data_IF_819743429987
#
_entry.id   IF_819743429987
#
_cell.length_a   1.000
_cell.length_b   1.000
_cell.length_c   1.000
_cell.angle_alpha   90.00
_cell.angle_beta   90.00
_cell.angle_gamma   90.00
#
_symmetry.space_group_name_H-M   'P 1'
#
loop_
_entity.id
_entity.type
_entity.pdbx_description
1 polymer ?
#
# COMPACT_ATOMS: atom_id res chain seq x y z
N UNK A 1 -106.23 31.39 -6.13
CA UNK A 1 -105.87 30.09 -7.25
C UNK A 1 -104.24 30.83 -7.90
N UNK A 2 -103.08 29.39 -7.27
CA UNK A 2 -102.36 29.16 -8.11
C UNK A 2 -101.33 30.22 -8.37
N UNK A 3 -99.80 29.99 -8.85
CA UNK A 3 -98.66 29.39 -8.06
C UNK A 3 -97.60 29.86 -7.95
N UNK A 4 -96.63 29.46 -7.68
CA UNK A 4 -95.17 29.16 -8.10
C UNK A 4 -93.89 30.32 -7.85
N UNK A 5 -92.60 29.41 -7.20
CA UNK A 5 -91.32 29.75 -7.01
C UNK A 5 -90.28 31.02 -7.58
N UNK A 6 -89.61 30.76 -7.02
CA UNK A 6 -87.83 31.15 -7.36
C UNK A 6 -87.03 31.85 -6.01
N UNK A 7 -85.76 31.39 -5.44
CA UNK A 7 -85.37 32.13 -4.56
C UNK A 7 -84.76 33.40 -4.31
N UNK A 8 -83.25 33.56 -4.24
CA UNK A 8 -81.78 33.06 -3.95
C UNK A 8 -81.14 33.69 -2.02
N UNK A 9 -80.17 33.14 -2.30
CA UNK A 9 -79.09 34.20 -1.60
C UNK A 9 -78.29 33.97 -0.36
N UNK A 10 -77.19 33.59 0.14
CA UNK A 10 -76.34 33.87 1.26
C UNK A 10 -74.63 34.24 0.81
N UNK A 11 -74.05 35.26 1.87
CA UNK A 11 -73.08 35.91 1.43
C UNK A 11 -71.76 35.33 2.39
N UNK A 12 -70.72 35.15 1.57
CA UNK A 12 -69.23 35.66 1.92
C UNK A 12 -68.85 34.74 3.63
N UNK A 13 -67.19 34.47 3.48
CA UNK A 13 -66.58 33.89 5.08
C UNK A 13 -65.07 34.33 4.04
N UNK A 14 -64.48 35.54 4.79
CA UNK A 14 -62.65 35.19 4.15
C UNK A 14 -61.96 34.26 4.52
N UNK A 15 -61.10 34.15 3.43
CA UNK A 15 -59.91 33.20 3.76
C UNK A 15 -58.58 33.54 4.24
N UNK A 16 -58.23 32.72 4.60
CA UNK A 16 -56.44 32.23 4.93
C UNK A 16 -55.95 30.82 4.80
N UNK A 17 -55.16 30.98 3.96
CA UNK A 17 -54.63 29.90 3.43
C UNK A 17 -53.03 29.97 3.74
N UNK A 18 -51.95 29.02 4.77
CA UNK A 18 -50.64 29.49 4.48
C UNK A 18 -50.02 28.27 3.90
N UNK A 19 -49.37 28.69 2.77
CA UNK A 19 -48.65 27.64 1.92
C UNK A 19 -48.20 26.65 1.83
N UNK A 20 -48.15 25.24 1.99
CA UNK A 20 -47.04 24.43 2.22
C UNK A 20 -46.01 24.66 0.80
N UNK A 21 -45.31 25.12 0.48
CA UNK A 21 -44.30 24.99 -0.19
C UNK A 21 -42.78 24.82 -0.10
N UNK A 22 -41.74 24.13 -0.42
CA UNK A 22 -40.27 23.74 -0.36
C UNK A 22 -39.46 22.92 0.57
N UNK A 23 -40.10 21.94 0.64
CA UNK A 23 -38.88 20.78 1.70
C UNK A 23 -38.90 19.70 1.02
N UNK A 24 -39.15 19.41 -0.05
CA UNK A 24 -39.14 18.07 -1.20
C UNK A 24 -37.95 17.92 -2.22
N UNK A 25 -37.69 19.27 -2.57
CA UNK A 25 -36.06 19.56 -3.83
C UNK A 25 -35.00 18.94 -2.79
N UNK A 26 -34.90 19.22 -1.71
CA UNK A 26 -33.58 19.33 -1.27
C UNK A 26 -33.23 17.59 -1.35
N UNK A 27 -34.42 16.73 -0.98
CA UNK A 27 -34.05 15.36 -0.03
C UNK A 27 -33.87 14.25 -1.71
N UNK A 28 -34.63 14.82 -2.73
CA UNK A 28 -34.29 14.32 -3.96
C UNK A 28 -33.15 14.64 -4.63
N UNK A 29 -32.53 15.98 -4.35
CA UNK A 29 -31.40 15.96 -5.09
C UNK A 29 -29.93 15.39 -4.26
N UNK A 30 -29.96 15.12 -2.99
CA UNK A 30 -29.08 14.44 -2.00
C UNK A 30 -29.38 13.02 -3.02
N UNK A 31 -30.39 12.00 -2.54
CA UNK A 31 -30.52 10.97 -3.30
C UNK A 31 -30.01 10.58 -4.63
N UNK A 32 -29.97 11.71 -5.50
CA UNK A 32 -29.29 11.37 -7.03
C UNK A 32 -27.92 11.45 -6.58
N UNK A 33 -27.10 12.57 -5.82
CA UNK A 33 -25.80 12.79 -5.68
C UNK A 33 -25.30 11.40 -4.79
N UNK A 34 -25.92 10.47 -3.58
CA UNK A 34 -25.78 9.54 -3.29
C UNK A 34 -25.54 8.29 -4.00
N UNK A 35 -26.66 8.22 -5.17
CA UNK A 35 -26.78 7.09 -6.01
C UNK A 35 -25.64 7.40 -7.51
N UNK A 36 -25.51 8.76 -7.13
CA UNK A 36 -24.17 8.71 -8.59
C UNK A 36 -22.78 8.35 -7.90
N UNK A 37 -22.48 8.80 -7.00
CA UNK A 37 -21.25 8.63 -5.98
C UNK A 37 -20.79 7.10 -5.73
N UNK A 38 -22.09 6.14 -5.64
CA UNK A 38 -22.39 4.76 -5.11
C UNK A 38 -21.73 4.44 -6.64
N UNK A 39 -22.62 4.77 -7.55
CA UNK A 39 -22.18 4.20 -8.88
C UNK A 39 -20.69 4.07 -9.46
N UNK A 40 -20.05 5.70 -8.85
CA UNK A 40 -18.66 5.42 -9.50
C UNK A 40 -18.07 5.05 -9.13
N UNK A 41 -18.22 4.60 -7.25
CA UNK A 41 -17.20 3.74 -6.71
C UNK A 41 -17.37 1.74 -6.79
N UNK A 42 -18.50 1.75 -7.68
CA UNK A 42 -18.80 0.57 -8.29
C UNK A 42 -18.39 0.43 -9.19
N UNK A 43 -18.75 1.26 -10.50
CA UNK A 43 -17.59 1.48 -11.35
C UNK A 43 -15.92 1.34 -11.64
N UNK A 44 -15.36 2.13 -10.86
CA UNK A 44 -13.73 1.94 -10.36
C UNK A 44 -13.44 1.12 -9.76
N UNK A 45 -14.06 0.23 -8.77
CA UNK A 45 -13.60 -0.90 -8.40
C UNK A 45 -14.19 -2.19 -9.11
N UNK A 46 -14.79 -2.14 -10.36
CA UNK A 46 -15.24 -3.20 -11.45
C UNK A 46 -14.35 -3.47 -12.07
N UNK A 47 -13.50 -2.17 -12.65
CA UNK A 47 -12.57 -2.13 -13.73
C UNK A 47 -11.11 -2.82 -13.36
N UNK A 48 -11.18 -3.22 -12.01
CA UNK A 48 -9.92 -3.41 -11.29
C UNK A 48 -10.42 -5.21 -10.68
N UNK A 49 -10.89 -5.57 -10.23
CA UNK A 49 -11.41 -6.59 -9.73
C UNK A 49 -11.01 -8.13 -10.89
N UNK A 50 -9.40 -8.12 -10.84
CA UNK A 50 -9.19 -9.53 -11.74
C UNK A 50 -8.78 -10.09 -10.46
N UNK A 51 -8.76 -11.17 -9.63
CA UNK A 51 -8.26 -11.82 -8.71
C UNK A 51 -6.74 -12.41 -10.29
N UNK A 52 -5.68 -12.27 -9.69
CA UNK A 52 -4.34 -12.82 -10.18
C UNK A 52 -3.38 -13.68 -8.78
N UNK A 53 -2.70 -14.74 -9.11
CA UNK A 53 -1.78 -15.53 -8.69
C UNK A 53 -0.87 -14.91 -7.58
N UNK A 54 -0.84 -14.67 -6.26
CA UNK A 54 0.23 -14.09 -5.58
C UNK A 54 1.30 -14.45 -5.38
N UNK A 55 2.43 -14.14 -5.85
CA UNK A 55 4.09 -14.45 -6.22
C UNK A 55 5.18 -13.39 -5.72
N UNK A 56 6.08 -13.98 -4.79
CA UNK A 56 6.96 -13.26 -4.10
C UNK A 56 7.82 -12.30 -4.92
N UNK A 57 8.40 -11.24 -3.93
CA UNK A 57 9.98 -10.91 -4.29
C UNK A 57 11.17 -11.71 -5.16
N UNK A 58 11.60 -11.52 -6.12
CA UNK A 58 12.15 -12.54 -7.10
C UNK A 58 13.80 -11.82 -6.30
N UNK A 59 14.73 -13.11 -6.70
CA UNK A 59 15.88 -13.03 -6.06
C UNK A 59 16.43 -13.86 -7.66
N UNK A 60 17.66 -13.07 -8.12
CA UNK A 60 18.34 -14.04 -8.96
C UNK A 60 19.34 -15.04 -8.12
N UNK A 61 19.00 -16.22 -8.38
CA UNK A 61 19.42 -17.59 -7.75
C UNK A 61 20.52 -18.09 -9.09
N UNK A 62 20.33 -18.21 -10.21
CA UNK A 62 21.85 -18.48 -11.30
C UNK A 62 21.06 -17.79 -12.40
N UNK A 63 22.73 -17.68 -13.23
CA UNK A 63 22.95 -17.04 -14.70
C UNK A 63 23.61 -18.24 -15.51
N UNK A 64 22.95 -18.32 -16.39
CA UNK A 64 23.65 -18.47 -17.63
C UNK A 64 24.20 -17.21 -18.83
N UNK A 65 25.80 -17.21 -18.90
CA UNK A 65 27.06 -17.58 -18.36
C UNK A 65 26.54 -17.14 -16.41
N UNK A 66 27.78 -17.73 -15.83
CA UNK A 66 27.63 -17.84 -14.37
C UNK A 66 28.09 -16.10 -14.01
N UNK A 67 27.20 -15.42 -13.08
CA UNK A 67 27.44 -14.52 -11.90
C UNK A 67 28.21 -14.71 -10.94
N UNK A 68 29.12 -14.41 -10.70
CA UNK A 68 30.33 -14.90 -9.37
C UNK A 68 29.80 -14.23 -8.32
N UNK A 69 29.13 -12.91 -8.31
CA UNK A 69 28.26 -12.28 -7.03
C UNK A 69 27.29 -12.62 -6.52
N UNK A 70 26.42 -13.54 -7.85
CA UNK A 70 24.90 -14.18 -7.26
C UNK A 70 24.84 -15.00 -5.91
N UNK A 71 24.62 -14.03 -5.07
CA UNK A 71 24.16 -14.60 -3.35
C UNK A 71 25.11 -13.69 -2.52
N UNK A 72 26.14 -13.04 -3.20
CA UNK A 72 26.85 -12.35 -2.16
C UNK A 72 26.22 -10.97 -1.57
N UNK A 73 26.71 -11.11 -0.03
CA UNK A 73 25.85 -9.52 0.15
C UNK A 73 26.53 -8.24 -0.22
N UNK A 74 26.31 -7.22 -0.87
CA UNK A 74 27.10 -6.07 -1.77
C UNK A 74 28.02 -5.23 -1.23
N UNK A 75 29.68 -4.81 -1.78
CA UNK A 75 29.52 -5.55 -2.52
C UNK A 75 31.39 -5.68 -2.60
N UNK A 76 31.86 -6.41 -3.20
CA UNK A 76 33.28 -6.09 -3.71
C UNK A 76 34.63 -6.05 -2.81
N UNK A 77 35.26 -6.99 -2.19
CA UNK A 77 36.31 -7.27 -2.23
C UNK A 77 37.19 -8.33 -3.15
N UNK A 78 36.25 -9.21 -3.35
CA UNK A 78 36.96 -9.97 -4.72
C UNK A 78 36.79 -9.11 -5.95
N UNK A 79 38.12 -8.99 -6.48
CA UNK A 79 37.78 -8.47 -7.77
C UNK A 79 37.30 -9.45 -8.69
N UNK A 80 37.46 -10.54 -8.43
CA UNK A 80 36.83 -11.84 -9.61
C UNK A 80 34.99 -11.18 -9.91
N UNK A 81 34.27 -10.73 -8.75
CA UNK A 81 33.21 -10.30 -8.67
C UNK A 81 32.54 -9.30 -9.51
N UNK A 82 33.95 -8.09 -10.07
CA UNK A 82 33.71 -7.42 -10.74
C UNK A 82 34.14 -7.93 -12.64
N UNK A 83 35.27 -8.55 -12.48
CA UNK A 83 35.70 -9.21 -13.90
C UNK A 83 34.61 -9.94 -14.06
N UNK A 84 33.75 -11.20 -13.67
CA UNK A 84 33.23 -11.93 -13.80
C UNK A 84 33.66 -13.45 -14.62
N UNK A 85 33.14 -14.35 -15.12
CA UNK A 85 34.03 -15.52 -15.51
C UNK A 85 34.32 -15.17 -16.66
N UNK A 86 35.38 -16.12 -17.09
CA UNK A 86 35.97 -16.49 -18.27
C UNK A 86 35.52 -17.27 -19.20
N UNK A 87 34.28 -17.38 -20.17
CA UNK A 87 34.10 -18.61 -21.06
C UNK A 87 34.99 -18.36 -22.33
N UNK A 88 35.27 -19.84 -22.08
CA UNK A 88 36.00 -20.33 -23.59
C UNK A 88 35.16 -20.00 -25.26
N UNK A 89 33.87 -19.96 -25.00
CA UNK A 89 33.52 -20.01 -26.49
C UNK A 89 32.02 -18.56 -26.09
N UNK A 90 31.65 -17.95 -26.69
CA UNK A 90 30.50 -17.07 -27.19
C UNK A 90 29.32 -17.77 -26.57
N UNK A 91 28.14 -17.31 -25.65
CA UNK A 91 27.18 -17.46 -25.18
C UNK A 91 26.31 -17.40 -25.76
N UNK A 92 25.49 -18.04 -26.79
CA UNK A 92 24.54 -17.80 -27.13
C UNK A 92 23.01 -17.48 -27.07
N UNK A 93 23.12 -17.46 -25.66
CA UNK A 93 21.76 -16.73 -25.38
C UNK A 93 22.29 -16.12 -23.69
N UNK A 94 22.10 -15.18 -23.07
CA UNK A 94 22.15 -15.21 -21.74
C UNK A 94 20.70 -15.31 -21.00
N UNK A 95 20.99 -16.11 -20.34
CA UNK A 95 19.19 -16.79 -19.07
C UNK A 95 19.45 -16.66 -17.63
N UNK A 96 18.64 -15.93 -17.22
CA UNK A 96 18.69 -15.45 -15.71
C UNK A 96 17.19 -16.61 -14.91
N UNK A 97 18.12 -17.26 -14.05
CA UNK A 97 16.71 -17.44 -13.36
C UNK A 97 16.49 -17.21 -11.79
N UNK A 98 15.23 -16.90 -11.49
CA UNK A 98 15.39 -16.15 -9.86
C UNK A 98 14.55 -17.47 -9.23
N UNK A 99 14.22 -17.11 -7.60
CA UNK A 99 13.16 -17.89 -6.82
C UNK A 99 12.02 -17.87 -7.17
N UNK A 100 11.45 -16.82 -8.21
CA UNK A 100 9.90 -16.79 -8.30
C UNK A 100 9.70 -16.24 -9.75
N UNK A 101 8.47 -16.17 -9.95
CA UNK A 101 7.98 -16.01 -11.36
C UNK A 101 8.10 -14.73 -11.45
N UNK A 102 9.08 -14.07 -12.74
CA UNK A 102 9.07 -12.42 -13.12
C UNK A 102 8.51 -12.16 -14.46
N UNK A 103 8.26 -11.27 -14.60
CA UNK A 103 7.99 -10.31 -15.76
C UNK A 103 9.39 -9.29 -16.72
N UNK A 104 9.83 -9.21 -17.35
CA UNK A 104 10.52 -8.57 -17.77
C UNK A 104 9.95 -7.29 -17.85
N UNK A 105 11.07 -5.87 -17.55
CA UNK A 105 10.22 -4.96 -17.93
C UNK A 105 11.16 -4.01 -19.41
N UNK A 106 10.18 -3.14 -20.14
CA UNK A 106 11.39 -2.97 -21.49
C UNK A 106 11.82 -3.85 -22.12
N UNK A 107 13.39 -3.76 -22.64
CA UNK A 107 14.32 -4.72 -23.26
C UNK A 107 14.53 -6.30 -22.26
N UNK A 108 14.06 -6.05 -21.01
CA UNK A 108 14.51 -6.79 -19.69
C UNK A 108 15.80 -7.57 -19.60
N UNK A 109 16.20 -7.96 -20.64
CA UNK A 109 18.01 -7.97 -20.88
C UNK A 109 19.08 -7.21 -21.58
N UNK A 110 19.37 -6.74 -21.38
CA UNK A 110 20.58 -5.82 -22.05
C UNK A 110 21.99 -6.13 -21.93
N UNK A 111 22.59 -6.34 -23.09
CA UNK A 111 24.08 -6.91 -23.27
C UNK A 111 24.92 -6.31 -23.79
N UNK A 112 25.70 -5.76 -23.36
CA UNK A 112 26.92 -4.46 -23.48
C UNK A 112 28.00 -5.38 -24.20
N UNK A 113 29.01 -5.12 -24.71
CA UNK A 113 30.16 -5.75 -25.66
C UNK A 113 31.15 -4.94 -25.34
N UNK A 114 32.32 -5.33 -25.08
CA UNK A 114 34.01 -4.68 -25.19
C UNK A 114 33.68 -3.35 -25.53
N UNK A 115 33.28 -3.44 -26.81
CA UNK A 115 33.52 -2.16 -27.46
C UNK A 115 31.62 -1.05 -27.40
N UNK A 116 31.49 -1.49 -26.47
CA UNK A 116 30.22 -0.52 -25.74
C UNK A 116 28.92 -0.36 -26.44
N UNK A 117 29.23 -1.99 -27.74
CA UNK A 117 28.06 -1.76 -27.94
C UNK A 117 26.74 -2.74 -27.77
N UNK A 118 25.34 -3.09 -28.16
CA UNK A 118 24.41 -3.77 -27.54
C UNK A 118 24.83 -4.48 -28.42
N UNK A 119 24.29 -6.25 -27.94
CA UNK A 119 24.19 -7.45 -28.76
C UNK A 119 23.20 -8.56 -28.42
N UNK A 120 21.68 -7.57 -27.59
CA UNK A 120 20.78 -8.67 -27.56
C UNK A 120 19.76 -8.78 -28.65
N UNK A 121 19.56 -9.64 -29.19
CA UNK A 121 18.79 -10.10 -30.61
C UNK A 121 17.08 -10.23 -29.46
N UNK A 122 17.07 -8.39 -29.68
CA UNK A 122 15.26 -8.41 -29.01
C UNK A 122 15.06 -8.62 -27.91
N UNK A 123 13.73 -8.41 -27.24
CA UNK A 123 13.43 -8.06 -26.16
C UNK A 123 13.34 -9.20 -25.22
N UNK A 124 13.78 -9.54 -23.94
CA UNK A 124 13.50 -10.61 -23.24
C UNK A 124 12.98 -11.45 -23.09
N UNK A 125 12.24 -12.53 -22.73
CA UNK A 125 11.33 -13.90 -22.95
C UNK A 125 11.54 -14.37 -21.48
N UNK A 126 10.08 -14.28 -21.03
CA UNK A 126 9.69 -14.82 -19.36
C UNK A 126 9.56 -16.35 -19.58
N UNK A 127 10.12 -17.66 -19.19
CA UNK A 127 9.05 -18.69 -18.81
C UNK A 127 9.33 -18.64 -17.19
N UNK A 128 8.18 -18.77 -16.94
CA UNK A 128 8.01 -19.21 -15.63
C UNK A 128 8.69 -18.19 -14.40
N UNK A 129 10.17 -18.77 -13.77
CA UNK A 129 11.19 -18.53 -12.89
C UNK A 129 12.50 -17.91 -13.79
N UNK A 130 12.15 -17.95 -15.03
CA UNK A 130 13.74 -17.62 -16.09
C UNK A 130 13.20 -16.85 -17.26
N UNK A 131 14.37 -15.67 -16.91
CA UNK A 131 14.16 -14.81 -18.41
C UNK A 131 15.26 -15.24 -18.78
N UNK A 132 14.73 -15.02 -20.18
CA UNK A 132 16.48 -15.13 -20.94
C UNK A 132 15.89 -14.33 -22.62
N UNK A 133 16.96 -13.46 -22.90
CA UNK A 133 17.42 -12.86 -24.55
C UNK A 133 18.87 -13.36 -25.17
N UNK A 134 18.55 -14.04 -26.39
CA UNK A 134 19.74 -14.68 -27.63
C UNK A 134 20.62 -13.28 -27.67
N UNK A 135 21.91 -13.39 -27.86
CA UNK A 135 22.51 -12.73 -28.11
C UNK A 135 23.69 -12.78 -28.80
N UNK A 136 24.80 -11.75 -29.76
CA UNK A 136 25.99 -12.15 -30.45
C UNK A 136 26.72 -11.72 -29.44
N UNK A 137 27.79 -12.80 -29.31
CA UNK A 137 28.97 -12.19 -28.75
C UNK A 137 30.28 -12.96 -28.81
N UNK A 138 30.22 -12.11 -29.97
CA UNK A 138 31.43 -12.71 -31.34
C UNK A 138 32.21 -11.98 -30.72
N UNK A 139 32.50 -10.63 -29.99
CA UNK A 139 33.96 -10.09 -29.96
C UNK A 139 34.73 -10.54 -28.32
N UNK A 140 35.74 -10.75 -28.83
CA UNK A 140 36.52 -11.08 -26.90
C UNK A 140 36.52 -9.93 -26.21
N UNK A 141 36.75 -10.49 -25.08
CA UNK A 141 36.61 -9.49 -23.86
C UNK A 141 35.55 -9.48 -23.01
N UNK A 142 35.07 -8.56 -22.41
CA UNK A 142 34.26 -8.43 -21.05
C UNK A 142 33.02 -7.91 -21.46
N UNK A 143 31.99 -8.75 -21.06
CA UNK A 143 30.87 -8.15 -21.67
C UNK A 143 29.48 -7.61 -20.01
N UNK A 144 28.87 -6.65 -20.18
CA UNK A 144 28.24 -6.49 -19.41
C UNK A 144 26.81 -6.88 -19.56
N UNK A 145 26.33 -7.57 -18.58
CA UNK A 145 24.56 -7.52 -18.81
C UNK A 145 24.02 -6.97 -17.31
N UNK A 146 23.02 -6.65 -18.05
CA UNK A 146 21.76 -5.67 -17.25
C UNK A 146 20.54 -6.42 -17.14
N UNK A 147 19.41 -6.76 -16.27
CA UNK A 147 18.56 -6.59 -16.15
C UNK A 147 17.69 -5.67 -15.62
N UNK A 148 16.57 -5.89 -15.74
CA UNK A 148 15.51 -5.16 -15.18
C UNK A 148 14.11 -6.08 -14.91
N UNK A 149 13.52 -6.37 -14.11
CA UNK A 149 12.36 -7.73 -13.88
C UNK A 149 11.36 -6.82 -12.73
N UNK A 150 10.11 -7.37 -12.54
CA UNK A 150 9.29 -7.12 -11.84
C UNK A 150 8.31 -8.26 -11.26
N UNK A 151 8.62 -8.85 -10.17
CA UNK A 151 8.24 -9.73 -9.52
C UNK A 151 6.52 -9.80 -9.33
N UNK A 152 6.48 -11.28 -9.03
CA UNK A 152 4.39 -11.50 -8.86
C UNK A 152 3.92 -10.45 -7.76
N UNK A 153 4.98 -9.99 -7.07
CA UNK A 153 4.43 -9.22 -5.37
C UNK A 153 4.35 -7.99 -6.23
N UNK A 154 4.47 -7.12 -7.70
CA UNK A 154 4.59 -6.18 -7.76
C UNK A 154 6.09 -5.14 -6.91
N UNK A 155 7.30 -6.14 -6.82
CA UNK A 155 8.48 -5.47 -6.29
C UNK A 155 9.36 -5.06 -7.81
N UNK A 156 10.10 -4.35 -8.13
CA UNK A 156 10.48 -3.81 -8.94
C UNK A 156 12.48 -4.59 -8.19
N UNK A 157 13.12 -5.70 -9.34
CA UNK A 157 14.22 -5.88 -9.12
C UNK A 157 15.03 -5.98 -10.33
N UNK A 158 15.81 -5.33 -9.95
CA UNK A 158 17.61 -4.75 -10.67
C UNK A 158 18.64 -5.41 -10.39
N UNK A 159 19.49 -5.80 -11.76
CA UNK A 159 21.12 -6.38 -11.35
C UNK A 159 21.40 -6.08 -12.59
N UNK A 160 23.42 -6.26 -12.25
CA UNK A 160 24.23 -6.47 -13.27
C UNK A 160 25.35 -7.57 -13.00
N UNK A 161 25.58 -8.09 -13.68
CA UNK A 161 26.94 -8.77 -13.60
C UNK A 161 27.79 -8.41 -14.89
N UNK A 162 28.98 -8.99 -15.17
CA UNK A 162 29.63 -9.21 -16.26
C UNK A 162 30.39 -10.40 -16.17
N UNK A 163 30.68 -10.96 -17.79
CA UNK A 163 31.49 -12.30 -18.18
C UNK A 163 32.73 -11.57 -19.19
N UNK A 164 33.33 -12.46 -19.24
CA UNK A 164 34.33 -12.09 -20.59
C UNK A 164 34.71 -13.79 -21.49
N UNK A 165 34.28 -13.24 -22.60
CA UNK A 165 34.61 -14.16 -24.33
C UNK A 165 35.98 -13.91 -24.37
N UNK A 166 36.85 -15.34 -23.91
CA UNK A 166 37.99 -15.54 -24.29
C UNK A 166 39.14 -14.56 -23.26
N UNK A 167 39.15 -13.53 -23.06
CA UNK A 167 39.80 -13.24 -22.30
C UNK A 167 39.15 -11.65 -21.44
N UNK A 168 39.39 -11.10 -20.52
CA UNK A 168 39.24 -10.06 -19.99
C UNK A 168 39.58 -8.37 -20.90
N UNK A 169 38.76 -7.45 -20.52
CA UNK A 169 39.42 -6.11 -21.27
C UNK A 169 39.83 -5.34 -20.01
N UNK A 170 41.01 -4.76 -20.39
CA UNK A 170 41.28 -3.70 -18.83
C UNK A 170 40.61 -2.93 -18.71
N UNK A 171 39.27 -1.87 -19.57
CA UNK A 171 38.01 -1.28 -19.06
C UNK A 171 37.07 -1.80 -19.37
N UNK A 172 36.09 -1.71 -17.82
CA UNK A 172 34.83 -1.79 -18.47
C UNK A 172 34.04 -1.13 -19.11
N UNK A 173 33.37 -0.89 -20.10
CA UNK A 173 32.51 -0.10 -20.66
C UNK A 173 32.18 0.65 -19.73
N UNK A 174 32.04 2.30 -19.36
CA UNK A 174 31.70 3.01 -18.72
C UNK A 174 30.39 3.02 -18.43
N UNK A 175 30.04 2.51 -17.67
CA UNK A 175 28.22 2.49 -17.26
C UNK A 175 27.86 3.39 -15.97
N UNK A 176 27.05 4.43 -16.66
CA UNK A 176 27.16 5.54 -15.34
C UNK A 176 26.80 4.93 -14.12
N UNK A 177 27.63 5.87 -13.24
CA UNK A 177 27.61 5.69 -12.03
C UNK A 177 26.64 6.21 -11.14
N UNK A 178 25.73 6.87 -11.42
CA UNK A 178 24.82 7.49 -10.86
C UNK A 178 23.51 6.96 -10.04
N UNK A 179 23.52 5.60 -11.05
CA UNK A 179 22.59 4.57 -10.41
C UNK A 179 22.31 4.12 -8.55
N UNK A 180 23.52 4.64 -7.88
CA UNK A 180 23.25 4.31 -6.81
C UNK A 180 22.42 5.76 -5.67
N UNK A 181 22.57 6.70 -6.60
CA UNK A 181 21.71 7.95 -6.06
C UNK A 181 20.04 7.52 -6.42
N UNK A 182 19.42 6.94 -7.31
CA UNK A 182 18.47 6.74 -7.56
C UNK A 182 17.93 5.02 -7.53
N UNK A 183 18.75 4.76 -6.76
CA UNK A 183 18.13 3.25 -6.29
C UNK A 183 18.16 3.93 -5.02
N UNK A 184 18.82 4.43 -4.46
CA UNK A 184 18.26 4.42 -2.79
C UNK A 184 17.21 5.95 -2.95
N UNK A 185 17.02 6.76 -3.08
CA UNK A 185 15.93 7.52 -3.57
C UNK A 185 15.45 6.79 -3.72
N UNK A 186 14.95 6.01 -5.05
CA UNK A 186 13.91 5.47 -5.58
C UNK A 186 13.08 4.56 -4.05
N UNK A 187 13.83 3.53 -3.31
CA UNK A 187 13.78 3.06 -2.35
C UNK A 187 13.16 3.98 -0.93
N UNK A 188 13.60 5.02 -0.85
CA UNK A 188 13.13 6.14 0.14
C UNK A 188 11.46 6.52 -0.33
N UNK A 189 11.56 6.82 -1.36
CA UNK A 189 10.18 7.42 -2.00
C UNK A 189 9.27 6.44 -2.13
N UNK A 190 9.67 4.85 -1.89
CA UNK A 190 8.45 3.70 -2.05
C UNK A 190 8.08 3.62 -0.27
N UNK A 191 9.31 3.98 0.60
CA UNK A 191 9.35 3.75 2.13
C UNK A 191 8.28 4.75 2.16
N UNK A 192 8.30 5.84 1.96
CA UNK A 192 7.91 7.08 2.48
C UNK A 192 6.13 6.87 1.68
N UNK A 193 6.17 6.79 0.02
CA UNK A 193 4.91 6.64 0.12
C UNK A 193 3.90 5.13 0.99
N UNK A 194 4.47 4.11 1.03
CA UNK A 194 4.05 3.02 1.73
C UNK A 194 3.29 3.34 3.22
N UNK A 195 4.59 4.53 4.01
CA UNK A 195 4.18 4.85 5.02
C UNK A 195 2.56 5.45 5.00
N UNK A 196 3.11 6.68 3.93
CA UNK A 196 1.68 7.36 3.90
C UNK A 196 0.34 6.67 3.42
N UNK A 197 0.47 5.41 3.03
CA UNK A 197 -0.46 4.41 2.23
C UNK A 197 -0.89 4.09 3.78
N UNK A 198 0.08 3.74 4.29
CA UNK A 198 -0.54 3.00 5.74
C UNK A 198 -1.11 4.29 6.88
N UNK A 199 -0.82 5.31 6.92
CA UNK A 199 -1.09 6.50 7.52
C UNK A 199 -2.88 6.32 6.88
N UNK A 200 -2.44 6.93 5.66
CA UNK A 200 -4.20 7.04 5.02
C UNK A 200 -5.10 5.91 5.28
N UNK A 201 -4.83 4.72 5.25
CA UNK A 201 -5.40 3.40 5.38
C UNK A 201 -5.95 3.86 7.04
N UNK A 202 -5.05 3.80 8.41
CA UNK A 202 -5.97 4.48 9.31
C UNK A 202 -6.83 5.44 9.69
N UNK A 203 -6.37 6.96 8.96
CA UNK A 203 -7.07 7.90 8.79
C UNK A 203 -8.42 7.73 8.22
N UNK A 204 -8.43 7.04 7.08
CA UNK A 204 -9.74 6.99 6.16
C UNK A 204 -10.85 5.72 6.78
N UNK A 205 -10.08 4.57 6.81
CA UNK A 205 -10.59 3.41 7.07
C UNK A 205 -11.05 3.29 8.49
N UNK A 206 -9.69 3.53 9.57
CA UNK A 206 -9.68 3.38 10.91
C UNK A 206 -10.73 4.69 11.53
N UNK A 207 -10.75 5.46 10.69
CA UNK A 207 -11.90 6.72 11.15
C UNK A 207 -13.58 6.01 11.16
N UNK A 208 -13.61 5.36 10.22
CA UNK A 208 -15.18 4.86 9.56
C UNK A 208 -15.12 3.81 10.38
N UNK A 209 -14.37 2.88 10.80
CA UNK A 209 -14.37 1.64 11.99
C UNK A 209 -14.66 2.24 13.28
N UNK A 210 -13.86 3.43 13.71
CA UNK A 210 -14.37 4.31 15.16
C UNK A 210 -15.79 4.65 15.08
N UNK A 211 -16.28 4.92 14.01
CA UNK A 211 -18.15 5.57 14.07
C UNK A 211 -18.55 4.24 14.18
N UNK A 212 -18.39 3.16 13.49
CA UNK A 212 -18.96 1.50 12.94
C UNK A 212 -18.93 1.25 14.91
N UNK A 213 -18.11 0.92 15.11
CA UNK A 213 -17.20 0.11 16.32
C UNK A 213 -17.59 0.82 17.61
N UNK A 214 -17.63 2.61 17.73
CA UNK A 214 -17.39 3.30 19.27
C UNK A 214 -18.68 3.80 18.83
N UNK A 215 -18.89 4.78 17.84
CA UNK A 215 -19.61 5.84 18.17
C UNK A 215 -21.24 5.41 18.10
N UNK A 216 -21.44 4.62 17.12
CA UNK A 216 -23.11 3.89 16.25
C UNK A 216 -23.84 3.33 18.00
N UNK A 217 -22.48 2.38 18.22
CA UNK A 217 -23.38 1.43 19.74
C UNK A 217 -23.50 2.50 20.57
N UNK A 218 -22.48 3.43 21.18
CA UNK A 218 -22.86 3.89 22.38
C UNK A 218 -23.97 5.26 21.74
N UNK A 219 -24.49 5.77 20.37
CA UNK A 219 -25.81 6.59 20.64
C UNK A 219 -25.55 8.13 20.62
N UNK A 220 -24.02 8.02 20.48
CA UNK A 220 -23.75 9.64 20.76
C UNK A 220 -24.00 10.56 19.95
N UNK A 221 -24.82 11.72 20.92
CA UNK A 221 -25.03 12.46 19.78
C UNK A 221 -24.61 13.63 18.89
N UNK A 222 -25.06 13.50 17.59
CA UNK A 222 -24.42 14.10 16.12
C UNK A 222 -23.91 15.61 16.59
N UNK A 223 -22.65 16.07 17.12
CA UNK A 223 -22.26 17.03 17.83
C UNK A 223 -21.56 17.31 16.27
N UNK A 224 -21.73 18.85 15.67
CA UNK A 224 -21.40 19.23 14.53
C UNK A 224 -20.04 19.51 14.52
N UNK A 225 -19.39 19.91 15.72
CA UNK A 225 -17.93 20.41 15.95
C UNK A 225 -17.32 18.89 15.77
N UNK A 226 -17.56 17.94 16.28
CA UNK A 226 -17.18 16.77 16.69
C UNK A 226 -17.13 15.88 15.10
N UNK A 227 -18.63 16.26 14.76
CA UNK A 227 -18.57 15.12 13.31
C UNK A 227 -17.35 16.29 12.62
N UNK A 228 -17.48 17.16 12.48
CA UNK A 228 -16.57 18.26 11.30
C UNK A 228 -14.80 18.12 11.24
N UNK A 229 -14.24 17.60 12.82
CA UNK A 229 -13.77 16.70 12.93
C UNK A 229 -12.75 15.83 12.65
N UNK A 230 -13.62 14.55 12.65
CA UNK A 230 -13.44 13.14 12.66
C UNK A 230 -13.92 13.01 10.79
N UNK A 231 -14.76 14.07 10.23
CA UNK A 231 -14.62 13.91 8.75
C UNK A 231 -13.44 14.38 8.40
N UNK A 232 -12.57 15.51 8.54
CA UNK A 232 -11.70 15.85 8.41
C UNK A 232 -10.08 15.04 8.31
N UNK A 233 -10.41 14.06 9.37
CA UNK A 233 -9.04 13.25 9.15
C UNK A 233 -9.80 12.05 8.34
N UNK A 234 -11.24 11.60 7.96
CA UNK A 234 -11.39 10.88 7.13
C UNK A 234 -10.61 11.33 5.78
N UNK A 235 -11.54 12.89 5.77
CA UNK A 235 -10.66 13.32 4.28
C UNK A 235 -9.58 13.38 4.06
N UNK A 236 -8.43 13.85 5.21
CA UNK A 236 -7.02 14.03 5.07
C UNK A 236 -6.44 11.91 4.41
N UNK A 237 -7.16 10.74 5.46
CA UNK A 237 -6.97 9.77 5.16
C UNK A 237 -6.80 9.61 3.69
N UNK A 238 -8.33 9.65 3.35
CA UNK A 238 -8.59 9.42 1.65
C UNK A 238 -7.69 10.25 0.76
N UNK A 239 -7.13 11.64 1.07
CA UNK A 239 -5.98 12.28 0.41
C UNK A 239 -5.01 11.41 0.22
N UNK A 240 -4.53 11.11 1.19
CA UNK A 240 -3.09 10.13 1.81
C UNK A 240 -3.13 8.89 0.83
N UNK A 241 -4.30 8.57 0.73
CA UNK A 241 -4.44 7.22 0.32
C UNK A 241 -3.92 7.79 -1.81
N UNK A 242 -4.94 8.45 -1.94
CA UNK A 242 -4.50 8.81 -3.39
C UNK A 242 -3.24 9.63 -3.82
N UNK A 243 -2.82 10.05 -2.84
CA UNK A 243 -1.12 10.81 -2.89
C UNK A 243 -0.18 9.49 -3.11
N UNK A 244 -0.24 8.41 -1.96
CA UNK A 244 0.39 7.42 -1.90
C UNK A 244 0.59 6.76 -3.16
N UNK A 245 -0.08 6.41 -3.49
CA UNK A 245 0.16 5.52 -4.89
C UNK A 245 1.00 6.14 -5.73
N UNK A 246 0.88 7.37 -6.34
CA UNK A 246 2.07 7.72 -7.25
C UNK A 246 3.46 7.94 -7.07
N UNK A 247 3.55 8.19 -5.53
CA UNK A 247 4.69 8.07 -4.22
C UNK A 247 5.50 6.94 -4.60
N UNK A 248 4.32 5.66 -4.62
CA UNK A 248 5.01 4.53 -4.67
C UNK A 248 5.43 4.02 -6.05
N UNK A 249 4.69 4.36 -7.29
CA UNK A 249 4.96 4.27 -8.27
C UNK A 249 6.45 5.02 -9.19
N UNK A 250 6.19 6.07 -8.52
CA UNK A 250 7.68 6.86 -8.68
C UNK A 250 8.99 6.16 -8.15
N UNK A 251 8.67 5.11 -7.06
CA UNK A 251 9.96 5.28 -6.26
C UNK A 251 10.17 3.64 -6.83
N UNK A 252 9.20 2.81 -7.47
CA UNK A 252 9.56 1.55 -8.32
C UNK A 252 10.24 2.26 -9.28
N UNK A 253 9.89 3.17 -10.19
CA UNK A 253 10.28 4.05 -11.42
C UNK A 253 11.52 3.88 -11.47
N UNK A 254 11.97 4.68 -10.42
CA UNK A 254 13.17 5.35 -9.75
C UNK A 254 14.14 4.42 -9.60
N UNK A 255 13.66 3.01 -8.84
CA UNK A 255 14.39 1.96 -8.69
C UNK A 255 14.92 0.78 -9.59
N UNK A 256 13.95 1.14 -11.01
CA UNK A 256 14.18 0.73 -12.46
C UNK A 256 15.11 1.18 -12.93
N UNK A 257 14.93 2.48 -12.81
CA UNK A 257 16.08 3.69 -13.58
C UNK A 257 15.44 4.23 -14.63
N UNK A 258 14.02 4.14 -14.64
CA UNK A 258 13.42 4.81 -15.88
C UNK A 258 13.45 6.33 -15.03
N UNK A 259 14.24 6.80 -16.67
CA UNK A 259 14.60 8.20 -16.47
C UNK A 259 13.55 8.81 -17.76
N UNK A 260 12.50 8.96 -17.64
CA UNK A 260 11.62 9.48 -19.40
C UNK A 260 11.70 8.96 -19.79
N UNK A 261 11.92 7.67 -20.38
CA UNK A 261 11.47 6.71 -21.30
C UNK A 261 9.90 6.28 -21.55
N UNK A 262 8.99 6.73 -22.50
CA UNK A 262 7.86 7.02 -22.52
C UNK A 262 7.07 5.14 -22.19
N UNK A 263 7.59 4.41 -23.34
CA UNK A 263 7.83 3.07 -23.35
C UNK A 263 7.69 2.24 -22.11
N UNK A 264 8.85 2.46 -21.38
CA UNK A 264 9.38 1.69 -20.51
C UNK A 264 8.56 1.67 -19.08
N UNK A 265 7.14 3.04 -19.33
CA UNK A 265 6.70 3.62 -17.95
C UNK A 265 5.86 2.88 -18.68
N UNK A 266 5.52 3.04 -20.32
CA UNK A 266 3.67 2.05 -20.27
C UNK A 266 4.12 0.73 -19.70
N UNK A 267 5.53 -0.12 -19.93
CA UNK A 267 5.51 -1.33 -19.46
C UNK A 267 5.33 -1.65 -17.97
N UNK A 268 5.94 -0.43 -17.24
CA UNK A 268 5.58 -0.84 -16.09
C UNK A 268 4.08 -0.70 -15.64
N UNK A 269 3.29 0.20 -16.23
CA UNK A 269 1.97 0.46 -15.74
C UNK A 269 1.08 -0.75 -16.28
N UNK A 270 1.69 -1.17 -17.30
CA UNK A 270 0.99 -2.99 -17.78
C UNK A 270 1.47 -4.19 -16.63
N UNK A 271 2.54 -3.54 -16.27
CA UNK A 271 2.95 -4.45 -15.00
C UNK A 271 2.43 -5.28 -14.02
N UNK A 272 2.18 -5.67 -13.23
CA UNK A 272 1.98 -6.62 -12.11
C UNK A 272 1.76 -5.14 -10.85
N UNK A 273 2.87 -4.28 -11.38
CA UNK A 273 3.34 -2.80 -10.39
C UNK A 273 2.33 -1.80 -10.70
N UNK A 274 1.54 -1.27 -11.86
CA UNK A 274 1.00 -0.74 -12.47
C UNK A 274 0.10 -1.26 -12.31
N UNK A 275 -0.58 -2.08 -12.42
CA UNK A 275 -2.41 -3.29 -11.86
C UNK A 275 -2.13 -3.33 -10.00
N UNK A 276 -1.67 -3.63 -9.32
CA UNK A 276 -1.45 -3.58 -8.05
C UNK A 276 -1.85 -2.16 -7.56
N UNK A 277 -0.81 -0.83 -8.29
CA UNK A 277 -1.16 0.22 -7.77
C UNK A 277 -2.06 1.00 -8.24
N UNK A 278 -2.82 0.96 -9.49
CA UNK A 278 -3.81 1.05 -10.30
C UNK A 278 -5.03 0.51 -9.32
N UNK A 279 -5.29 -0.51 -8.35
CA UNK A 279 -6.16 -1.63 -7.44
C UNK A 279 -6.19 -0.58 -6.45
N UNK A 280 -5.05 -0.02 -5.83
CA UNK A 280 -4.87 0.51 -5.04
C UNK A 280 -6.07 2.10 -5.09
N UNK A 281 -5.36 2.48 -5.78
CA UNK A 281 -5.65 3.83 -5.80
C UNK A 281 -6.93 3.66 -6.67
N UNK A 282 -7.84 2.96 -7.22
CA UNK A 282 -9.43 2.83 -7.42
C UNK A 282 -10.02 3.28 -6.42
N UNK A 283 -9.17 2.08 -5.63
CA UNK A 283 -10.37 2.19 -3.99
C UNK A 283 -10.22 3.66 -3.47
N UNK A 284 -8.91 3.87 -3.07
CA UNK A 284 -8.81 5.49 -2.76
C UNK A 284 -9.72 6.57 -3.32
N UNK A 285 -9.93 6.66 -4.80
CA UNK A 285 -10.39 7.31 -5.56
C UNK A 285 -11.88 6.94 -5.06
N UNK A 286 -12.57 5.71 -5.08
CA UNK A 286 -13.73 5.52 -4.45
C UNK A 286 -14.17 5.98 -3.16
N UNK A 287 -13.60 5.47 -2.08
CA UNK A 287 -13.47 6.03 -0.97
C UNK A 287 -14.01 7.53 -1.46
N UNK A 288 -12.88 8.37 -1.84
CA UNK A 288 -13.12 10.06 -2.07
C UNK A 288 -14.18 10.04 -2.71
N UNK A 289 -14.79 9.37 -3.60
CA UNK A 289 -16.05 9.74 -4.10
C UNK A 289 -17.00 9.32 -3.43
N UNK A 290 -17.54 8.18 -2.45
CA UNK A 290 -18.14 8.47 -1.72
C UNK A 290 -17.93 9.12 -0.49
N UNK A 291 -17.47 10.17 -0.13
CA UNK A 291 -16.88 10.85 1.37
C UNK A 291 -18.45 11.48 1.54
N UNK A 292 -19.14 12.45 0.26
CA UNK A 292 -19.77 13.34 0.39
C UNK A 292 -21.36 12.12 0.68
N UNK A 293 -21.60 10.96 0.47
CA UNK A 293 -22.55 9.81 0.79
C UNK A 293 -22.86 9.51 2.32
N UNK A 294 -21.43 9.20 2.79
CA UNK A 294 -20.80 9.03 3.95
C UNK A 294 -21.23 10.14 4.99
N UNK A 295 -20.68 11.56 4.69
CA UNK A 295 -21.27 12.74 5.39
C UNK A 295 -22.83 12.95 5.50
N UNK A 296 -23.48 12.07 4.63
CA UNK A 296 -25.20 12.22 4.82
C UNK A 296 -25.21 11.44 6.09
N UNK A 297 -24.70 10.37 6.38
CA UNK A 297 -24.83 9.32 7.65
C UNK A 297 -25.77 8.23 7.22
N UNK A 298 -25.71 7.55 6.21
CA UNK A 298 -25.53 6.51 5.09
C UNK A 298 -25.44 5.37 5.63
N UNK A 299 -26.62 4.49 5.91
CA UNK A 299 -26.05 3.15 6.78
C UNK A 299 -25.48 2.11 5.52
N UNK A 300 -25.88 2.20 4.84
CA UNK A 300 -25.29 1.69 3.71
C UNK A 300 -23.81 2.21 3.28
N UNK A 301 -23.80 3.14 2.61
CA UNK A 301 -22.67 3.90 2.31
C UNK A 301 -21.02 3.91 3.55
N UNK A 302 -21.66 3.76 4.37
CA UNK A 302 -20.64 3.08 6.02
C UNK A 302 -20.35 1.62 5.76
N UNK A 303 -21.17 0.71 5.35
CA UNK A 303 -20.78 -0.86 5.13
C UNK A 303 -20.06 -0.96 4.38
N UNK A 304 -20.39 0.18 2.72
CA UNK A 304 -19.65 -0.04 1.75
C UNK A 304 -18.53 0.55 1.51
N UNK A 305 -18.08 1.30 2.57
CA UNK A 305 -16.53 1.70 2.58
C UNK A 305 -16.14 0.85 3.71
N UNK A 306 -16.65 0.40 4.28
CA UNK A 306 -15.95 -0.63 5.65
C UNK A 306 -15.49 -1.94 4.71
N UNK A 307 -16.00 -2.19 3.76
CA UNK A 307 -16.42 -3.96 2.71
C UNK A 307 -14.57 -2.92 2.31
N UNK A 308 -14.91 -1.48 0.93
CA UNK A 308 -14.07 -1.44 0.52
C UNK A 308 -12.38 -1.00 1.31
N UNK A 309 -12.52 -0.82 2.76
CA UNK A 309 -11.28 -0.92 3.41
C UNK A 309 -10.76 -2.48 3.62
N UNK A 310 -11.55 -3.12 3.85
CA UNK A 310 -11.50 -4.93 4.02
C UNK A 310 -10.64 -5.13 2.12
N UNK A 311 -11.22 -4.60 1.25
CA UNK A 311 -10.66 -5.27 0.03
C UNK A 311 -9.62 -4.88 -0.21
N UNK A 312 -8.99 -3.38 0.64
CA UNK A 312 -7.87 -2.72 0.07
C UNK A 312 -6.87 -3.40 0.82
N UNK A 313 -6.94 -4.11 1.97
CA UNK A 313 -6.58 -4.67 2.82
C UNK A 313 -5.59 -6.01 2.46
N UNK A 314 -6.97 -6.81 1.39
CA UNK A 314 -6.48 -7.90 0.81
C UNK A 314 -5.72 -7.78 -0.05
N UNK A 315 -6.02 -6.73 -1.26
CA UNK A 315 -5.27 -6.17 -2.08
C UNK A 315 -3.43 -5.89 -1.95
N UNK A 316 -3.09 -5.35 -0.08
CA UNK A 316 -1.90 -4.95 0.25
C UNK A 316 -0.94 -6.43 0.73
N UNK A 317 -2.10 -7.79 0.75
CA UNK A 317 -1.50 -9.09 1.16
C UNK A 317 -1.05 -9.55 -0.28
N UNK A 318 -1.41 -9.17 -1.65
CA UNK A 318 -0.93 -10.04 -2.67
C UNK A 318 0.34 -8.80 -3.12
N UNK A 319 0.65 -8.14 -2.75
CA UNK A 319 1.83 -7.58 -2.44
C UNK A 319 2.80 -7.92 -1.52
N UNK A 320 2.84 -8.88 -0.96
CA UNK A 320 3.64 -9.54 -0.03
C UNK A 320 4.33 -11.10 0.36
N UNK A 321 3.45 -11.68 -0.57
CA UNK A 321 3.23 -13.34 -0.11
C UNK A 321 4.25 -14.00 -1.38
N UNK A 322 5.36 -14.73 -1.00
CA UNK A 322 5.93 -16.22 -1.18
C UNK A 322 5.39 -17.09 -1.64
N UNK A 323 5.12 -17.72 -2.75
CA UNK A 323 5.07 -18.96 -3.35
C UNK A 323 5.58 -20.41 -2.11
N UNK A 324 6.21 -19.74 -0.79
CA UNK A 324 6.59 -20.61 0.17
C UNK A 324 5.49 -21.00 0.98
N UNK A 325 4.73 -19.96 0.99
CA UNK A 325 3.28 -20.17 2.01
C UNK A 325 1.95 -21.04 1.62
N UNK A 326 2.46 -22.23 1.94
CA UNK A 326 0.95 -22.97 1.65
C UNK A 326 -0.02 -23.39 3.14
N UNK A 327 -1.36 -23.42 2.46
CA UNK A 327 -1.72 -22.53 1.56
C UNK A 327 -1.95 -21.51 1.31
N UNK A 328 -1.67 -20.47 0.17
CA UNK A 328 -1.63 -19.39 -0.10
C UNK A 328 -2.48 -18.32 0.51
N UNK A 329 -3.56 -19.02 0.27
CA UNK A 329 -5.21 -18.29 1.17
C UNK A 329 -4.53 -18.10 2.77
N UNK A 330 -4.26 -18.27 3.20
CA UNK A 330 -3.62 -18.43 4.77
C UNK A 330 -2.53 -17.31 4.47
N UNK A 331 -1.53 -17.33 3.91
CA UNK A 331 -0.96 -15.51 4.16
C UNK A 331 -1.66 -14.52 3.31
N UNK A 332 -2.53 -14.44 2.37
CA UNK A 332 -2.96 -13.58 2.23
C UNK A 332 -4.22 -13.06 3.12
N UNK A 333 -4.96 -13.58 3.71
CA UNK A 333 -6.03 -13.66 4.84
C UNK A 333 -5.55 -13.00 6.28
N UNK A 334 -3.81 -13.66 6.65
CA UNK A 334 -3.27 -12.84 7.93
C UNK A 334 -2.94 -11.75 7.71
N UNK A 335 -2.40 -11.42 6.26
CA UNK A 335 -1.85 -10.10 5.58
C UNK A 335 -3.13 -9.30 5.96
N UNK A 336 -4.41 -9.39 4.97
CA UNK A 336 -5.56 -8.46 5.54
C UNK A 336 -6.15 -8.43 6.85
N UNK A 337 -6.04 -9.34 7.71
CA UNK A 337 -6.06 -9.24 8.69
C UNK A 337 -5.07 -8.21 9.58
N UNK A 338 -3.88 -8.66 9.21
CA UNK A 338 -2.85 -7.65 10.16
C UNK A 338 -3.04 -6.06 9.66
N UNK A 339 -3.26 -5.57 8.38
CA UNK A 339 -3.07 -4.83 7.71
C UNK A 339 -4.69 -3.74 8.50
N UNK A 340 -6.12 -4.37 8.08
CA UNK A 340 -7.34 -4.07 8.72
C UNK A 340 -7.17 -3.71 10.17
N UNK A 341 -6.60 -4.75 10.90
CA UNK A 341 -6.17 -4.68 12.60
C UNK A 341 -5.06 -3.74 12.76
N UNK A 342 -4.21 -3.54 12.42
CA UNK A 342 -3.32 -2.13 12.37
C UNK A 342 -4.11 -0.53 12.15
N UNK A 343 -4.85 -0.76 11.09
CA UNK A 343 -5.25 0.68 10.48
C UNK A 343 -6.34 0.91 11.62
N UNK A 344 -7.39 -0.09 11.97
CA UNK A 344 -7.95 0.26 13.07
C UNK A 344 -7.46 0.48 14.43
N UNK A 345 -6.70 -0.37 14.96
CA UNK A 345 -5.57 0.32 16.21
C UNK A 345 -5.23 2.09 16.18
N UNK A 346 -4.86 2.05 15.13
CA UNK A 346 -3.50 3.32 14.86
C UNK A 346 -5.21 4.43 14.43
N UNK A 347 -5.90 4.16 13.99
CA UNK A 347 -7.35 5.03 13.94
C UNK A 347 -8.11 5.40 14.64
N UNK A 348 -8.69 4.36 15.29
CA UNK A 348 -9.41 4.49 16.77
C UNK A 348 -8.75 5.37 17.44
N UNK A 349 -7.38 5.23 18.35
CA UNK A 349 -6.42 6.16 19.11
C UNK A 349 -6.73 7.51 18.16
N UNK A 350 -6.02 7.68 16.92
CA UNK A 350 -5.95 9.44 16.42
C UNK A 350 -7.44 9.34 16.71
N UNK A 351 -8.39 9.15 15.89
CA UNK A 351 -10.33 9.25 16.10
C UNK A 351 -10.13 9.70 17.82
N UNK A 352 -9.90 9.02 18.70
CA UNK A 352 -9.78 8.97 20.12
C UNK A 352 -9.50 10.99 20.30
N UNK A 353 -8.04 11.02 20.29
CA UNK A 353 -7.11 12.41 20.66
C UNK A 353 -7.61 13.26 19.81
N UNK A 354 -8.50 13.76 18.15
CA UNK A 354 -9.03 14.11 17.81
C UNK A 354 -10.54 14.95 18.60
N UNK A 355 -11.45 14.02 19.32
CA UNK A 355 -12.43 14.09 19.77
C UNK A 355 -12.40 14.58 21.50
N UNK A 356 -10.81 14.02 22.03
CA UNK A 356 -10.75 14.55 23.21
C UNK A 356 -10.13 16.20 23.35
N UNK A 357 -10.20 16.73 21.87
CA UNK A 357 -10.31 17.91 21.87
C UNK A 357 -11.40 19.10 21.45
N UNK A 358 -13.08 18.02 21.41
CA UNK A 358 -14.07 18.78 21.24
C UNK A 358 -14.57 18.86 22.66
N UNK A 359 -15.29 20.28 23.33
CA UNK A 359 -15.73 20.90 24.45
C UNK A 359 -16.98 19.73 24.96
N UNK A 360 -17.99 20.14 23.81
CA UNK A 360 -19.23 19.18 23.68
C UNK A 360 -19.66 17.74 24.19
N UNK A 361 -18.29 16.93 23.66
CA UNK A 361 -18.46 15.75 24.13
C UNK A 361 -17.90 15.37 25.52
N UNK A 362 -18.02 16.51 26.41
CA UNK A 362 -17.01 16.13 27.71
C UNK A 362 -18.56 14.92 28.38
N UNK A 363 -19.36 14.92 28.94
CA UNK A 363 -20.53 14.42 29.25
C UNK A 363 -20.43 12.43 28.77
N UNK A 364 -19.88 12.22 26.91
CA UNK A 364 -19.65 11.28 26.66
C UNK A 364 -18.16 10.57 26.77
N UNK A 365 -17.04 11.51 27.03
CA UNK A 365 -15.81 11.09 26.78
C UNK A 365 -15.10 10.02 27.72
N UNK A 366 -15.73 9.54 28.72
CA UNK A 366 -15.55 8.41 29.75
C UNK A 366 -15.78 6.77 28.95
N UNK A 367 -17.34 7.55 28.12
CA UNK A 367 -17.56 5.70 27.35
C UNK A 367 -16.89 5.71 26.40
N UNK A 368 -17.05 6.69 25.78
CA UNK A 368 -16.17 6.71 24.62
C UNK A 368 -14.55 5.84 24.55
N UNK A 369 -14.15 7.14 25.70
CA UNK A 369 -12.40 6.45 26.00
C UNK A 369 -12.51 5.08 25.88
N UNK A 370 -13.61 4.39 27.36
CA UNK A 370 -13.78 2.83 27.56
C UNK A 370 -13.77 1.76 26.77
N UNK A 371 -14.71 2.06 25.59
CA UNK A 371 -14.80 1.73 24.47
C UNK A 371 -13.63 1.57 23.37
N UNK A 372 -13.07 3.01 23.17
CA UNK A 372 -12.05 2.78 22.56
C UNK A 372 -11.37 2.26 22.89
N UNK A 373 -10.70 2.10 24.06
CA UNK A 373 -9.66 1.38 24.64
C UNK A 373 -9.92 0.08 24.53
N UNK A 374 -11.08 -0.97 24.39
CA UNK A 374 -11.17 -2.13 24.33
C UNK A 374 -11.48 -2.45 22.60
N UNK A 375 -11.70 -1.74 21.85
CA UNK A 375 -11.59 -2.05 20.70
C UNK A 375 -10.14 -1.50 19.88
N UNK A 376 -9.10 -0.83 20.52
CA UNK A 376 -7.63 -0.62 20.16
C UNK A 376 -6.76 -2.27 20.50
N UNK A 377 -7.48 -2.45 21.99
CA UNK A 377 -6.79 -3.43 22.69
C UNK A 377 -7.05 -4.67 21.77
N UNK A 378 -8.19 -4.96 21.78
CA UNK A 378 -8.73 -6.60 20.48
C UNK A 378 -7.62 -5.93 19.08
N UNK A 379 -8.00 -5.30 18.51
CA UNK A 379 -6.95 -4.64 17.20
C UNK A 379 -5.74 -5.27 17.43
N UNK A 380 -5.21 -4.03 18.68
CA UNK A 380 -3.43 -4.51 18.47
C UNK A 380 -3.46 -5.93 18.95
N UNK A 381 -4.17 -6.66 19.97
CA UNK A 381 -3.29 -8.45 19.65
C UNK A 381 -3.81 -9.15 18.55
N UNK A 382 -5.00 -8.91 17.96
CA UNK A 382 -5.21 -9.45 16.50
C UNK A 382 -3.85 -9.07 15.29
N UNK A 383 -3.13 -7.51 15.54
CA UNK A 383 -2.42 -7.27 14.73
C UNK A 383 -1.01 -7.97 15.32
N UNK A 384 -0.69 -8.59 17.03
CA UNK A 384 0.76 -9.16 17.36
C UNK A 384 0.15 -10.53 17.04
N UNK A 385 -0.94 -10.89 16.97
CA UNK A 385 -1.30 -12.74 16.58
C UNK A 385 -1.23 -12.40 15.05
N UNK A 386 -1.47 -12.34 14.15
CA UNK A 386 -1.16 -12.15 12.95
C UNK A 386 0.36 -11.74 12.25
N UNK A 387 0.86 -10.97 12.99
CA UNK A 387 2.01 -10.00 12.79
C UNK A 387 3.48 -11.39 12.92
N UNK A 388 2.97 -12.33 14.65
CA UNK A 388 3.78 -13.36 14.64
C UNK A 388 3.56 -14.50 13.46
N UNK A 389 2.26 -14.74 13.29
CA UNK A 389 2.20 -15.74 12.23
C UNK A 389 3.14 -15.35 10.60
N UNK A 390 2.49 -14.08 10.64
CA UNK A 390 3.58 -13.77 8.87
C UNK A 390 4.54 -13.66 9.52
N UNK A 391 5.40 -13.12 10.81
CA UNK A 391 7.12 -13.60 11.05
C UNK A 391 7.32 -14.54 10.59
N UNK A 392 6.59 -15.78 11.06
CA UNK A 392 6.78 -16.99 10.96
C UNK A 392 7.18 -18.04 9.58
N UNK A 393 6.22 -17.22 8.71
CA UNK A 393 6.41 -17.59 7.61
C UNK A 393 7.11 -16.83 6.86
N UNK A 394 7.77 -16.13 6.87
CA UNK A 394 8.75 -14.91 6.20
C UNK A 394 10.26 -15.37 6.60
N UNK A 395 10.75 -16.05 7.52
CA UNK A 395 11.75 -16.21 8.43
C UNK A 395 12.52 -17.73 8.22
N UNK A 396 13.38 -18.54 7.76
CA UNK A 396 13.46 -19.83 7.53
C UNK A 396 14.05 -19.89 8.71
N UNK A 397 14.91 -19.42 9.95
CA UNK A 397 15.27 -19.79 10.66
C UNK A 397 15.35 -18.21 11.70
N UNK A 398 15.77 -18.80 13.08
CA UNK A 398 15.98 -17.99 14.17
C UNK A 398 17.33 -16.62 13.63
N UNK A 399 18.08 -17.32 13.04
CA UNK A 399 19.41 -16.59 12.78
C UNK A 399 19.22 -15.57 11.98
N UNK A 400 18.04 -15.23 11.10
CA UNK A 400 17.31 -14.67 10.27
C UNK A 400 17.40 -13.01 10.87
N UNK A 401 16.52 -13.39 12.24
CA UNK A 401 16.68 -12.06 13.22
C UNK A 401 17.68 -11.21 13.48
N UNK A 402 18.90 -11.64 13.58
CA UNK A 402 20.25 -11.00 13.98
C UNK A 402 20.63 -10.83 12.12
N UNK A 403 20.97 -11.30 11.70
CA UNK A 403 22.31 -11.82 10.59
C UNK A 403 21.31 -11.43 9.14
N UNK A 404 20.48 -11.08 9.26
CA UNK A 404 19.38 -10.08 8.28
C UNK A 404 18.68 -8.44 8.37
N UNK A 405 19.29 -7.54 7.84
CA UNK A 405 18.07 -6.78 7.48
C UNK A 405 16.64 -6.36 8.07
N UNK A 406 16.28 -7.38 7.02
CA UNK A 406 14.61 -7.73 7.61
C UNK A 406 14.56 -8.01 9.01
N UNK A 407 15.12 -9.12 9.46
CA UNK A 407 15.01 -9.34 10.53
C UNK A 407 15.15 -8.49 11.49
N UNK A 408 16.16 -7.24 11.50
CA UNK A 408 16.65 -6.63 12.41
C UNK A 408 15.61 -5.56 12.37
N UNK A 409 14.88 -5.19 11.70
CA UNK A 409 13.57 -4.61 11.05
C UNK A 409 12.31 -4.92 12.08
N UNK A 410 12.33 -6.22 11.81
CA UNK A 410 11.62 -6.93 13.02
C UNK A 410 11.39 -6.87 14.34
N UNK A 411 12.63 -6.94 14.74
CA UNK A 411 13.30 -6.82 16.27
C UNK A 411 12.91 -5.40 16.52
N UNK A 412 13.16 -4.34 15.91
CA UNK A 412 13.39 -3.43 16.16
C UNK A 412 11.97 -2.70 16.07
N UNK A 413 10.81 -3.16 15.20
CA UNK A 413 9.68 -2.24 14.86
C UNK A 413 8.83 -3.31 16.56
N UNK A 414 8.73 -4.64 16.72
CA UNK A 414 8.74 -5.26 18.05
C UNK A 414 8.60 -4.05 19.27
N UNK A 415 10.24 -3.92 19.32
CA UNK A 415 10.92 -3.25 20.69
C UNK A 415 10.51 -1.84 20.61
N UNK A 416 10.31 -1.27 19.23
CA UNK A 416 8.97 0.07 19.69
C UNK A 416 7.57 -0.08 19.32
N UNK A 417 7.40 -1.37 19.63
CA UNK A 417 5.75 -1.52 19.66
C UNK A 417 5.69 -1.50 21.44
N UNK A 418 6.60 -2.61 22.09
CA UNK A 418 6.51 -2.58 23.74
C UNK A 418 7.06 -1.35 24.08
N UNK A 419 7.44 -0.21 23.93
CA UNK A 419 7.76 1.37 24.11
C UNK A 419 6.32 2.19 23.79
N UNK A 420 5.77 1.63 23.05
CA UNK A 420 4.86 2.31 22.89
C UNK A 420 3.49 1.85 23.57
N UNK A 421 2.94 0.27 24.24
CA UNK A 421 2.47 0.21 24.96
C UNK A 421 2.89 0.19 26.39
N UNK A 422 4.05 0.54 26.66
CA UNK A 422 4.72 0.70 27.95
C UNK A 422 3.89 2.57 27.88
N UNK A 423 4.29 2.99 27.27
CA UNK A 423 4.20 4.98 27.33
C UNK A 423 2.61 4.73 27.39
N UNK A 424 1.66 3.76 27.19
CA UNK A 424 0.06 4.17 26.58
C UNK A 424 -0.28 3.36 28.09
N UNK A 425 0.18 2.77 28.58
CA UNK A 425 0.35 2.27 29.84
C UNK A 425 -0.01 2.89 30.91
N UNK A 426 1.34 3.21 30.93
CA UNK A 426 1.96 4.76 31.86
C UNK A 426 0.99 5.80 31.77
N UNK A 427 0.69 6.62 30.73
CA UNK A 427 -0.33 7.55 30.35
C UNK A 427 -2.16 7.38 31.39
N UNK A 428 -2.20 6.22 31.16
CA UNK A 428 -3.58 5.19 31.80
C UNK A 428 -3.71 5.38 33.03
N UNK A 429 -2.35 4.73 33.80
CA UNK A 429 -2.29 4.92 35.08
C UNK A 429 -2.42 5.87 35.78
N UNK A 430 -2.12 7.40 34.85
CA UNK A 430 -2.15 8.89 35.67
C UNK A 430 -3.17 9.72 35.09
N UNK A 431 -3.91 9.07 34.34
CA UNK A 431 -5.12 9.59 33.89
C UNK A 431 -5.31 11.11 33.33
N UNK A 432 -6.10 11.88 33.70
CA UNK A 432 -5.66 12.94 33.18
C UNK A 432 -4.90 14.33 33.71
N UNK A 433 -3.90 14.01 34.74
CA UNK A 433 -2.97 14.58 34.89
C UNK A 433 -1.16 13.63 34.27
N UNK A 434 -1.60 13.32 32.81
CA UNK A 434 -0.24 12.97 32.50
C UNK A 434 -0.19 14.10 31.32
N UNK A 435 1.36 13.97 31.58
CA UNK A 435 1.71 15.44 31.05
C UNK A 435 1.69 15.45 29.17
N UNK A 436 1.82 16.65 28.92
CA UNK A 436 1.89 16.43 27.19
C UNK A 436 2.91 15.92 26.27
N UNK A 437 4.22 15.72 27.24
CA UNK A 437 5.12 14.85 26.41
C UNK A 437 4.70 13.70 26.39
N UNK A 438 4.05 12.33 27.03
CA UNK A 438 3.54 11.03 27.11
C UNK A 438 2.85 11.32 25.77
N UNK A 439 2.18 11.89 24.99
CA UNK A 439 1.05 11.50 24.22
C UNK A 439 2.05 11.87 22.91
N UNK A 440 3.14 13.06 22.68
CA UNK A 440 4.01 13.32 21.71
C UNK A 440 4.90 11.81 21.32
N UNK A 441 5.08 11.10 22.81
CA UNK A 441 5.88 10.13 22.71
C UNK A 441 5.27 8.94 22.37
N UNK A 442 3.91 8.73 22.33
CA UNK A 442 3.24 7.68 21.87
C UNK A 442 2.57 8.03 20.54
N UNK A 443 2.49 9.34 19.57
CA UNK A 443 2.51 9.53 18.51
C UNK A 443 3.75 9.34 17.69
N UNK A 444 4.88 9.60 18.56
CA UNK A 444 6.24 9.71 17.89
C UNK A 444 6.27 8.18 17.55
N UNK A 445 6.03 7.34 18.61
CA UNK A 445 6.09 5.89 18.07
C UNK A 445 5.21 5.15 17.35
N UNK A 446 3.87 5.46 17.03
CA UNK A 446 2.60 5.09 16.06
C UNK A 446 3.85 5.34 14.81
N UNK A 447 4.69 6.52 14.85
CA UNK A 447 4.84 6.89 13.44
C UNK A 447 5.88 6.46 13.42
N UNK A 448 6.72 5.53 14.00
CA UNK A 448 7.69 5.10 13.69
C UNK A 448 7.65 3.72 13.68
N UNK A 449 6.78 2.94 14.18
CA UNK A 449 5.86 1.70 13.54
C UNK A 449 5.33 1.91 12.34
N UNK A 450 4.77 2.55 11.87
CA UNK A 450 4.51 2.94 10.63
C UNK A 450 5.57 2.63 9.66
N UNK A 451 6.57 3.92 9.60
CA UNK A 451 7.60 3.92 8.87
C UNK A 451 8.42 2.22 9.10
N UNK A 452 8.54 1.54 9.99
CA UNK A 452 9.19 0.48 10.30
C UNK A 452 8.55 -0.73 9.48
N UNK A 453 7.55 -0.65 9.69
CA UNK A 453 6.27 -1.60 8.87
C UNK A 453 6.55 -0.93 7.49
N UNK A 454 6.38 -0.06 7.06
CA UNK A 454 6.60 0.63 5.71
C UNK A 454 7.81 -0.05 4.67
N UNK A 455 9.36 -0.08 5.86
CA UNK A 455 10.21 -0.29 5.58
C UNK A 455 10.33 -1.75 5.66
N UNK A 456 10.04 -2.50 5.67
CA UNK A 456 9.94 -4.36 6.15
C UNK A 456 9.14 -4.30 4.72
N UNK A 457 7.66 -4.07 4.46
CA UNK A 457 7.17 -4.33 3.26
C UNK A 457 8.08 -3.63 1.78
N UNK A 458 8.94 -3.12 1.99
CA UNK A 458 10.11 -2.71 1.12
C UNK A 458 11.29 -3.54 0.90
N UNK A 459 11.28 -4.56 2.12
CA UNK A 459 12.98 -5.48 1.87
C UNK A 459 12.52 -6.99 1.48
N UNK A 460 13.04 -7.17 1.06
CA UNK A 460 12.87 -8.72 0.53
C UNK A 460 13.40 -9.85 2.10
N UNK A 461 12.29 -10.70 2.23
CA UNK A 461 12.51 -11.36 3.17
C UNK A 461 13.68 -12.53 3.06
N UNK A 462 14.21 -13.03 4.28
CA UNK A 462 15.33 -13.85 3.67
C UNK A 462 15.14 -15.33 2.79
N UNK A 463 15.95 -15.32 2.39
CA UNK A 463 15.94 -16.50 0.99
C UNK A 463 16.01 -18.47 1.67
#
# INVERSE_FOLDING_TARGET
RLSDCGGPRAPHRPGVTPGAGTVSGGRRSLNHRVRRSLALAAALVAVLAVPRNALAHARLVTSDPPDLCAGVPAPAADSRCVTGVVVAAPPPIVRLTFNEPVQPIGPGIRVVAPSGRRVERGPARASGRSVSVAVDAAEPGTYVVTWRVVSGDAQPERGRFAFSVSRPTATLAALPDDRGAALRSGFVLAVLGRALHFLGYALGFGSLAFRWLVIRPLGVPGVAAFDHALWRVTRAGAAALVLAEPLVGLGHALRLGVAGDADVLADVLESRVGLVIGQRLGIALALWAMLTALETGSSVALKLALALGSALAVIDGQAVHAVSVRPLAAGLVTNAVHVAAMGTWVGVVIALLVVWRAADVAPARAAIAARTGRVATIALLVAMASGTVLSFQHLTGTGDLARTLYGRVIVTKVATLIVVVALAMAARRNGVAAPERWWRGELAGLVAVLLLAAALVSLAPPA
#
